data_IF_690375052548
#
_entry.id   IF_690375052548
#
_cell.length_a   1.000
_cell.length_b   1.000
_cell.length_c   1.000
_cell.angle_alpha   90.00
_cell.angle_beta   90.00
_cell.angle_gamma   90.00
#
_symmetry.space_group_name_H-M   'P 1'
#
loop_
_entity.id
_entity.type
_entity.pdbx_description
1 polymer ?
#
# COMPACT_ATOMS: atom_id res chain seq x y z
N UNK A 1 0.82 -7.39 -17.29
CA UNK A 1 1.75 -6.52 -15.83
C UNK A 1 0.97 -5.64 -16.53
N UNK A 2 0.59 -4.72 -14.88
CA UNK A 2 0.41 -3.59 -15.10
C UNK A 2 0.73 -2.82 -16.03
N UNK A 3 -0.14 -2.42 -17.10
CA UNK A 3 0.82 -0.55 -17.54
C UNK A 3 0.47 0.43 -16.61
N UNK A 4 1.31 1.91 -17.10
CA UNK A 4 1.56 2.99 -17.23
C UNK A 4 2.01 3.20 -15.48
N UNK A 5 2.64 2.84 -14.78
CA UNK A 5 2.72 2.47 -13.14
C UNK A 5 4.02 3.83 -12.64
N UNK A 6 4.15 4.45 -13.39
CA UNK A 6 5.40 5.59 -13.45
C UNK A 6 4.82 6.19 -12.58
N UNK A 7 3.74 7.15 -12.41
CA UNK A 7 3.22 8.26 -11.82
C UNK A 7 3.07 7.58 -10.21
N UNK A 8 2.62 6.27 -10.17
CA UNK A 8 2.22 5.69 -8.28
C UNK A 8 3.43 5.77 -7.80
N UNK A 9 4.81 4.84 -8.99
CA UNK A 9 6.31 4.43 -8.48
C UNK A 9 7.23 5.94 -8.01
N UNK A 10 6.71 6.55 -9.07
CA UNK A 10 7.34 8.33 -8.28
C UNK A 10 6.60 8.83 -6.87
N UNK A 11 5.76 8.99 -6.94
CA UNK A 11 4.85 9.11 -5.44
C UNK A 11 5.12 8.37 -4.63
N UNK A 12 5.39 6.82 -4.31
CA UNK A 12 6.01 5.96 -3.67
C UNK A 12 7.74 6.42 -3.28
N UNK A 13 8.23 6.68 -4.53
CA UNK A 13 10.15 7.45 -4.28
C UNK A 13 9.76 8.86 -3.46
N UNK A 14 8.70 9.60 -3.20
CA UNK A 14 8.86 10.88 -2.82
C UNK A 14 8.42 9.95 -1.49
N UNK A 15 7.33 9.39 -1.25
CA UNK A 15 6.73 9.32 0.32
C UNK A 15 8.10 8.63 1.31
N UNK A 16 9.16 7.82 0.25
CA UNK A 16 9.89 7.21 0.92
C UNK A 16 11.03 8.19 1.54
N UNK A 17 11.20 9.15 0.55
CA UNK A 17 12.20 10.28 0.99
C UNK A 17 11.90 10.59 2.28
N UNK A 18 10.32 10.70 2.63
CA UNK A 18 9.80 11.35 3.71
C UNK A 18 9.61 10.54 5.10
N UNK A 19 10.46 9.32 4.54
CA UNK A 19 9.81 8.07 5.68
C UNK A 19 8.78 7.36 6.09
N UNK A 20 7.77 8.12 4.85
CA UNK A 20 6.05 7.77 5.51
C UNK A 20 5.41 6.80 4.95
N UNK A 21 6.52 5.67 4.10
CA UNK A 21 6.51 4.06 3.85
C UNK A 21 7.81 3.54 3.99
N UNK A 22 8.46 3.75 5.65
CA UNK A 22 9.26 2.71 5.58
C UNK A 22 9.19 1.46 6.23
N UNK A 23 10.37 1.00 5.92
CA UNK A 23 10.96 -0.66 5.89
C UNK A 23 10.58 -1.56 7.41
N UNK A 24 10.34 -2.01 7.36
CA UNK A 24 10.03 -3.17 8.56
C UNK A 24 11.63 -3.38 9.32
N UNK A 25 12.32 -2.90 9.97
CA UNK A 25 13.89 -3.50 10.67
C UNK A 25 13.33 -4.71 11.20
N UNK A 26 14.41 -5.31 11.94
CA UNK A 26 14.29 -6.50 12.61
C UNK A 26 13.09 -7.22 13.40
N UNK A 27 12.56 -7.65 12.10
CA UNK A 27 11.35 -8.53 12.23
C UNK A 27 11.80 -10.04 11.32
N UNK A 28 11.32 -11.00 11.66
CA UNK A 28 11.35 -12.24 10.70
C UNK A 28 10.24 -12.08 9.23
N UNK A 29 9.58 -10.95 9.66
CA UNK A 29 8.56 -10.91 8.17
C UNK A 29 9.05 -9.77 7.73
N UNK A 30 9.22 -9.81 6.18
CA UNK A 30 10.02 -8.93 5.14
C UNK A 30 8.50 -7.78 4.77
N UNK A 31 8.70 -6.66 4.66
CA UNK A 31 7.75 -5.90 4.79
C UNK A 31 7.91 -4.27 4.50
N UNK A 32 6.74 -3.51 4.49
CA UNK A 32 7.22 -1.68 4.61
C UNK A 32 5.61 -0.99 4.63
N UNK A 33 5.71 -0.91 6.04
CA UNK A 33 4.51 0.47 5.87
C UNK A 33 3.50 1.21 4.69
N UNK A 34 2.49 1.57 4.92
CA UNK A 34 1.54 2.31 4.48
C UNK A 34 1.24 1.66 2.17
N UNK A 35 0.88 2.33 1.72
CA UNK A 35 0.56 1.79 0.36
C UNK A 35 -0.33 3.05 -0.25
N UNK A 36 0.50 3.07 -1.57
CA UNK A 36 -0.32 4.18 -2.73
C UNK A 36 -1.26 3.31 -3.64
N UNK A 37 -2.06 3.57 -4.19
CA UNK A 37 -3.41 3.41 -5.01
C UNK A 37 -3.22 4.61 -6.43
N UNK A 38 -3.80 4.73 -7.03
CA UNK A 38 -3.92 5.34 -8.45
C UNK A 38 -5.48 4.95 -9.20
N UNK A 39 -6.62 5.83 -9.39
CA UNK A 39 -7.42 5.19 -10.05
C UNK A 39 -7.13 5.00 -11.86
N UNK A 40 -7.66 3.46 -12.41
CA UNK A 40 -7.68 3.80 -13.65
C UNK A 40 -8.96 3.43 -14.31
N UNK A 41 -9.31 3.59 -15.21
CA UNK A 41 -10.55 3.77 -16.20
C UNK A 41 -11.47 2.73 -15.86
N UNK A 42 -10.73 1.59 -15.32
CA UNK A 42 -11.30 0.13 -14.54
C UNK A 42 -10.09 0.08 -13.47
N UNK A 43 -10.93 0.17 -12.60
CA UNK A 43 -10.28 -0.33 -11.11
C UNK A 43 -9.49 0.33 -10.63
N UNK A 44 -8.26 0.42 -9.95
CA UNK A 44 -7.01 1.02 -9.84
C UNK A 44 -5.79 -0.02 -9.96
N UNK A 45 -4.79 1.21 -10.03
CA UNK A 45 -3.31 0.34 -9.66
C UNK A 45 -3.34 0.50 -8.19
N UNK A 46 -2.44 -0.57 -7.43
CA UNK A 46 -1.78 -0.58 -6.15
C UNK A 46 -0.56 -0.70 -6.26
N UNK A 47 0.13 -0.88 -5.02
CA UNK A 47 1.39 -1.02 -4.72
C UNK A 47 1.14 -3.10 -4.36
N UNK A 48 2.15 -3.43 -4.41
CA UNK A 48 2.10 -5.15 -3.66
C UNK A 48 2.24 -5.27 -2.35
N UNK A 49 1.74 -6.20 -1.70
CA UNK A 49 2.06 -6.78 -0.58
C UNK A 49 3.45 -6.98 -0.30
N UNK A 50 4.14 -7.12 1.08
CA UNK A 50 4.84 -7.65 1.16
C UNK A 50 6.14 -6.80 0.98
N UNK A 51 6.30 -5.88 0.25
CA UNK A 51 7.98 -5.22 -0.37
C UNK A 51 8.80 -5.02 0.83
N UNK A 52 10.26 -5.16 0.59
CA UNK A 52 10.69 -4.83 1.69
C UNK A 52 11.00 -3.14 1.47
N UNK A 53 10.88 -2.77 0.42
CA UNK A 53 10.97 -1.34 0.52
C UNK A 53 10.01 -0.42 -0.62
N UNK A 54 9.38 0.33 -0.70
CA UNK A 54 8.63 1.51 -1.33
C UNK A 54 9.58 2.11 -2.24
N UNK A 55 10.65 2.28 -1.87
CA UNK A 55 11.71 2.95 -3.23
C UNK A 55 12.32 1.91 -4.01
N UNK A 56 12.35 2.92 -5.05
CA UNK A 56 12.52 1.75 -6.41
C UNK A 56 11.69 1.15 -6.62
N UNK A 57 10.53 0.73 -6.64
CA UNK A 57 9.83 -0.27 -7.27
C UNK A 57 10.19 -0.20 -8.90
N UNK A 58 9.49 -1.50 -9.26
CA UNK A 58 9.52 -2.20 -10.42
C UNK A 58 8.16 -1.86 -10.61
N UNK A 59 7.51 -1.75 -12.48
CA UNK A 59 6.43 -2.12 -12.73
C UNK A 59 5.89 -3.32 -12.08
N UNK A 60 6.82 -4.62 -11.63
CA UNK A 60 5.55 -5.84 -11.31
C UNK A 60 5.78 -5.77 -9.95
N UNK A 61 5.94 -4.24 -8.83
CA UNK A 61 5.58 -4.88 -7.55
C UNK A 61 4.47 -3.48 -7.56
N UNK A 62 3.76 -3.55 -8.51
CA UNK A 62 2.22 -2.61 -8.95
C UNK A 62 1.48 -3.67 -8.97
N UNK A 63 0.21 -3.26 -8.64
CA UNK A 63 -0.71 -4.77 -8.98
C UNK A 63 -2.48 -4.08 -9.73
N UNK A 64 -2.98 -4.77 -10.84
CA UNK A 64 -4.25 -3.92 -11.11
C UNK A 64 -5.17 -4.56 -10.60
N UNK A 65 -6.10 -3.63 -9.87
CA UNK A 65 -6.95 -3.85 -8.85
C UNK A 65 -8.41 -3.63 -9.97
N UNK A 66 -8.57 -5.12 -10.63
CA UNK A 66 -10.07 -4.72 -11.63
C UNK A 66 -11.05 -4.82 -10.94
N UNK A 67 -11.27 -5.53 -10.52
CA UNK A 67 -13.07 -5.49 -9.47
C UNK A 67 -12.52 -5.74 -7.85
N UNK A 68 -13.80 -5.88 -7.05
CA UNK A 68 -14.02 -6.05 -5.52
C UNK A 68 -15.60 -6.59 -5.33
N UNK A 69 -15.89 -7.69 -5.36
CA UNK A 69 -17.08 -8.22 -4.88
C UNK A 69 -17.06 -9.45 -3.97
N UNK A 70 -17.97 -9.30 -3.14
CA UNK A 70 -17.81 -9.73 -1.76
C UNK A 70 -17.02 -10.06 -0.94
N UNK A 71 -16.33 -9.25 -0.26
CA UNK A 71 -14.74 -9.26 -0.15
C UNK A 71 -13.56 -9.88 -0.60
N UNK A 72 -13.69 -10.17 -2.24
CA UNK A 72 -12.55 -10.54 -2.88
C UNK A 72 -12.27 -9.64 -3.83
N UNK A 73 -10.65 -9.75 -4.27
CA UNK A 73 -10.30 -8.41 -5.41
C UNK A 73 -10.26 -9.28 -6.53
N UNK A 74 -10.39 -8.81 -7.59
CA UNK A 74 -9.95 -9.69 -8.65
C UNK A 74 -8.93 -8.54 -9.66
N UNK A 75 -7.82 -9.23 -9.73
CA UNK A 75 -6.45 -8.11 -10.02
C UNK A 75 -5.67 -9.14 -11.22
N UNK A 76 -5.02 -8.42 -11.62
CA UNK A 76 -3.72 -8.72 -12.90
C UNK A 76 -2.20 -8.18 -12.19
N UNK A 77 -1.21 -8.78 -11.93
CA UNK A 77 -0.07 -8.63 -11.45
C UNK A 77 0.96 -9.78 -11.31
N UNK A 78 2.20 -9.68 -11.20
CA UNK A 78 3.24 -11.27 -10.86
C UNK A 78 3.70 -11.37 -9.13
N UNK A 79 2.51 -10.42 -8.22
CA UNK A 79 2.88 -10.09 -6.79
C UNK A 79 1.42 -10.21 -6.41
N UNK A 80 0.99 -10.40 -5.44
CA UNK A 80 -0.36 -10.42 -4.92
C UNK A 80 -0.52 -8.88 -4.06
N UNK A 81 -1.68 -8.26 -4.49
CA UNK A 81 -1.85 -6.63 -4.24
C UNK A 81 -2.00 -6.75 -2.83
N UNK A 82 -1.47 -5.30 -2.06
CA UNK A 82 -2.12 -4.87 -0.53
C UNK A 82 -3.24 -5.28 0.57
N UNK A 83 -3.07 -5.98 1.28
CA UNK A 83 -3.97 -6.34 2.34
C UNK A 83 -5.19 -5.40 2.52
N UNK A 84 -5.11 -4.22 2.32
CA UNK A 84 -5.68 -2.63 2.62
C UNK A 84 -6.28 -2.57 1.15
N UNK A 85 -6.26 -3.61 0.04
CA UNK A 85 -7.02 -2.98 -1.52
C UNK A 85 -8.46 -2.97 -1.27
N UNK A 86 -9.17 -3.53 -0.39
CA UNK A 86 -10.75 -3.85 -0.07
C UNK A 86 -11.27 -2.08 0.27
N UNK A 87 -10.14 -1.30 1.02
CA UNK A 87 -10.50 -0.22 1.84
C UNK A 87 -10.60 0.83 0.73
N UNK A 88 -9.44 0.61 -0.51
CA UNK A 88 -9.33 1.42 -1.37
C UNK A 88 -10.29 1.28 -2.72
N UNK A 89 -10.70 0.26 -2.59
CA UNK A 89 -12.02 -0.19 -3.61
C UNK A 89 -12.82 0.99 -3.20
N UNK A 90 -13.30 0.60 -1.53
CA UNK A 90 -14.24 0.81 -0.89
C UNK A 90 -14.71 2.85 -1.17
N UNK A 91 -13.46 3.19 -0.69
CA UNK A 91 -13.10 4.70 -0.85
C UNK A 91 -13.36 5.66 -2.33
N UNK A 92 -12.51 4.46 -3.47
CA UNK A 92 -12.96 4.86 -4.94
C UNK A 92 -14.67 4.74 -5.32
N UNK A 93 -15.41 4.02 -4.92
CA UNK A 93 -16.70 3.76 -5.02
C UNK A 93 -17.71 4.86 -4.08
N UNK A 94 -17.20 4.88 -2.98
CA UNK A 94 -18.18 5.86 -2.28
C UNK A 94 -17.40 7.38 -2.80
N UNK A 95 -16.48 7.88 -2.93
CA UNK A 95 -15.85 9.16 -3.64
C UNK A 95 -15.09 9.08 -5.04
N UNK A 96 -15.84 9.30 -6.33
CA UNK A 96 -15.63 9.26 -7.64
C UNK A 96 -14.93 10.19 -7.88
N UNK A 97 -14.59 11.23 -7.30
CA UNK A 97 -13.69 12.36 -7.80
C UNK A 97 -12.11 12.09 -7.19
N UNK A 98 -12.25 11.02 -6.51
CA UNK A 98 -10.81 10.72 -5.97
C UNK A 98 -10.09 9.82 -7.06
N UNK A 99 -8.68 10.75 -7.32
CA UNK A 99 -7.70 9.63 -8.08
C UNK A 99 -6.60 8.89 -7.83
N UNK A 100 -6.23 9.08 -6.45
CA UNK A 100 -5.56 8.26 -5.87
C UNK A 100 -5.75 8.27 -4.09
N UNK A 101 -5.04 7.65 -3.31
CA UNK A 101 -5.08 7.15 -2.42
C UNK A 101 -3.84 6.83 -1.87
N UNK A 102 -3.09 7.76 -0.85
CA UNK A 102 -2.18 7.71 0.08
C UNK A 102 -2.35 7.05 1.57
N UNK A 103 -2.15 5.65 1.61
CA UNK A 103 -1.90 5.39 3.30
C UNK A 103 -0.45 5.20 3.45
N UNK A 104 -0.67 5.69 4.70
CA UNK A 104 1.20 5.85 5.12
C UNK A 104 0.95 6.35 6.73
N UNK A 105 2.11 5.74 7.35
CA UNK A 105 2.36 5.72 8.86
C UNK A 105 3.57 6.85 9.32
N UNK A 106 2.84 7.76 10.35
CA UNK A 106 3.73 8.39 10.51
C UNK A 106 5.26 8.74 11.01
N UNK A 107 5.05 7.39 11.96
CA UNK A 107 6.36 7.18 12.67
C UNK A 107 6.74 5.73 12.83
N UNK A 108 7.35 5.12 12.64
CA UNK A 108 8.00 3.86 13.13
C UNK A 108 7.97 4.27 14.35
N UNK A 109 8.80 4.46 14.94
CA UNK A 109 9.76 5.05 16.59
C UNK A 109 7.89 4.80 17.21
N UNK A 110 7.63 5.43 16.93
CA UNK A 110 5.93 6.06 17.76
C UNK A 110 5.14 4.62 17.81
N UNK A 111 5.22 3.97 16.35
CA UNK A 111 4.33 3.00 16.16
C UNK A 111 4.93 1.28 17.28
N UNK A 112 6.30 1.21 16.67
CA UNK A 112 7.20 0.06 17.13
C UNK A 112 7.80 -0.17 18.09
N UNK A 113 8.04 1.54 18.89
CA UNK A 113 8.18 1.64 20.43
C UNK A 113 7.83 0.55 21.06
N UNK A 114 8.64 0.29 22.16
CA UNK A 114 8.61 -0.60 23.27
C UNK A 114 7.35 -0.02 23.95
N UNK A 115 7.09 0.93 24.33
CA UNK A 115 5.96 2.07 25.12
C UNK A 115 4.77 1.67 23.95
N UNK A 116 5.02 1.81 22.78
CA UNK A 116 3.56 1.71 21.93
C UNK A 116 2.99 0.44 21.77
N UNK A 117 3.97 -0.94 21.61
CA UNK A 117 3.72 -1.98 21.63
C UNK A 117 3.39 -3.11 23.20
N UNK A 118 3.85 -2.13 24.17
CA UNK A 118 3.36 -2.13 25.82
C UNK A 118 1.84 -2.08 25.67
N UNK A 119 1.38 -0.94 25.02
CA UNK A 119 0.31 -0.30 24.87
C UNK A 119 -1.03 -0.98 24.13
N UNK A 120 -0.05 -1.99 23.11
CA UNK A 120 -1.16 -2.80 21.99
C UNK A 120 -1.38 -4.36 23.47
N UNK A 121 -0.69 -4.21 23.95
CA UNK A 121 -0.93 -5.57 24.86
C UNK A 121 -2.30 -5.64 25.90
N UNK A 122 -2.06 -3.68 26.30
CA UNK A 122 -3.40 -3.37 27.00
C UNK A 122 -4.70 -2.99 26.34
N UNK A 123 -4.35 -3.42 24.85
CA UNK A 123 -6.03 -3.01 23.69
C UNK A 123 -6.33 -4.14 23.86
N UNK A 124 -5.93 -4.86 24.01
CA UNK A 124 -6.72 -6.31 23.74
C UNK A 124 -8.26 -6.35 23.03
#
# INVERSE_FOLDING_TARGET
>A
MPEDTASLREACAALSAYDLLASYEGTDVIGSNGNVSERRATGFIITATQLPAKQNLAPDDCVHIETCAAGEARFHGSKFPSSESLMHWHLYETFPAIQAIIHVHESNDLLYSESGRARWTELG
#
